data_IF_287555465860
#
_entry.id   IF_287555465860
#
_cell.length_a   1.000
_cell.length_b   1.000
_cell.length_c   1.000
_cell.angle_alpha   90.00
_cell.angle_beta   90.00
_cell.angle_gamma   90.00
#
_symmetry.space_group_name_H-M   'P 1'
#
loop_
_entity.id
_entity.type
_entity.pdbx_description
1 polymer ?
#
# COMPACT_ATOMS: atom_id res chain seq x y z
N UNK A 1 -23.66 26.80 3.88
CA UNK A 1 -22.07 27.44 3.84
C UNK A 1 -20.84 26.32 4.10
N UNK A 2 -20.29 25.36 2.68
CA UNK A 2 -18.93 24.50 3.39
C UNK A 2 -18.26 25.02 3.78
N UNK A 3 -17.68 24.35 4.97
CA UNK A 3 -16.26 24.60 6.03
C UNK A 3 -15.34 23.79 5.68
N UNK A 4 -14.44 24.28 5.71
CA UNK A 4 -12.94 23.65 5.37
C UNK A 4 -12.45 23.41 6.58
N UNK A 5 -11.26 22.55 6.92
CA UNK A 5 -10.21 22.34 7.87
C UNK A 5 -8.58 22.29 7.06
N UNK A 6 -8.13 23.45 7.66
CA UNK A 6 -7.34 23.65 6.71
C UNK A 6 -5.68 22.96 7.46
N UNK A 7 -4.82 22.39 6.72
CA UNK A 7 -3.68 21.36 7.19
C UNK A 7 -2.52 22.30 6.45
N UNK A 8 -1.90 22.70 7.76
CA UNK A 8 -0.69 23.07 6.55
C UNK A 8 0.26 22.49 6.24
N UNK A 9 1.09 22.59 4.48
CA UNK A 9 1.82 22.29 4.05
C UNK A 9 2.95 22.83 3.46
N UNK A 10 4.10 21.99 3.64
CA UNK A 10 5.55 22.29 2.73
C UNK A 10 5.95 21.21 1.62
N UNK A 11 6.63 21.95 1.16
CA UNK A 11 7.72 20.78 0.07
C UNK A 11 8.71 20.90 0.67
N UNK A 12 9.80 19.31 0.83
CA UNK A 12 10.58 18.65 0.85
C UNK A 12 11.25 18.31 -0.35
N UNK A 13 12.57 18.38 0.12
CA UNK A 13 13.24 17.35 -1.16
C UNK A 13 14.42 18.21 -1.36
N UNK A 14 14.92 18.29 -2.71
CA UNK A 14 14.61 17.26 -3.39
C UNK A 14 15.05 15.80 -3.18
N UNK A 15 14.13 15.51 -3.05
CA UNK A 15 14.87 13.50 -2.94
C UNK A 15 15.32 12.84 -3.93
N UNK A 16 16.81 12.36 -3.90
CA UNK A 16 17.01 11.46 -4.92
C UNK A 16 16.66 10.23 -5.10
N UNK A 17 15.81 10.29 -6.27
CA UNK A 17 14.77 8.48 -6.42
C UNK A 17 16.03 7.97 -7.46
N UNK A 18 15.68 6.78 -6.79
CA UNK A 18 16.39 5.98 -8.63
C UNK A 18 15.74 4.22 -8.45
N UNK A 19 15.48 3.88 -9.59
CA UNK A 19 14.68 2.90 -10.13
C UNK A 19 14.29 2.56 -11.39
N UNK A 20 13.37 1.95 -11.97
CA UNK A 20 12.91 1.36 -13.47
C UNK A 20 12.08 2.46 -13.60
N UNK A 21 10.98 3.27 -13.02
CA UNK A 21 10.03 4.26 -13.07
C UNK A 21 10.53 4.95 -12.75
N UNK A 22 11.35 5.82 -11.61
CA UNK A 22 11.57 7.07 -11.64
C UNK A 22 13.28 6.97 -11.07
N UNK A 23 13.81 8.44 -11.87
CA UNK A 23 15.58 8.73 -11.43
C UNK A 23 16.07 10.01 -11.64
N UNK A 24 14.89 10.22 -10.42
CA UNK A 24 14.98 11.89 -10.70
C UNK A 24 15.28 12.26 -9.52
N UNK A 25 15.25 13.65 -9.19
CA UNK A 25 15.29 14.97 -8.35
C UNK A 25 14.22 14.90 -7.57
N UNK A 26 13.39 14.36 -7.02
CA UNK A 26 11.66 14.69 -6.39
C UNK A 26 11.61 15.13 -5.33
N UNK A 27 10.62 16.48 -5.40
CA UNK A 27 10.06 17.30 -4.61
C UNK A 27 8.84 16.45 -3.86
N UNK A 28 8.57 16.79 -2.44
CA UNK A 28 7.83 15.78 -2.45
C UNK A 28 6.88 16.99 -1.33
N UNK A 29 5.39 17.14 -1.38
CA UNK A 29 4.57 17.80 -0.62
C UNK A 29 3.99 17.34 0.62
N UNK A 30 4.06 17.51 2.09
CA UNK A 30 3.76 17.26 3.23
C UNK A 30 2.64 17.79 3.63
N UNK A 31 1.59 17.41 4.16
CA UNK A 31 0.31 18.43 5.15
C UNK A 31 0.64 17.46 6.19
N UNK A 32 0.92 18.43 7.18
CA UNK A 32 0.82 17.62 8.56
C UNK A 32 0.57 19.45 10.04
N UNK A 33 0.33 18.88 10.93
CA UNK A 33 0.28 19.59 12.03
C UNK A 33 1.64 19.38 12.89
N UNK A 34 2.29 18.33 12.48
CA UNK A 34 3.50 17.83 13.81
C UNK A 34 4.81 18.99 12.32
N UNK A 35 4.71 19.79 12.97
CA UNK A 35 6.05 20.81 12.47
C UNK A 35 7.00 20.46 12.00
N UNK A 36 7.77 19.38 13.30
CA UNK A 36 8.80 18.83 13.22
C UNK A 36 9.24 17.88 12.19
N UNK A 37 8.37 17.48 11.44
CA UNK A 37 8.48 16.76 10.55
C UNK A 37 9.03 17.14 8.67
N UNK A 38 8.65 18.07 8.65
CA UNK A 38 9.36 18.81 7.43
C UNK A 38 11.07 18.81 7.93
N UNK A 39 11.45 19.26 9.15
CA UNK A 39 12.74 19.55 9.08
C UNK A 39 13.43 17.98 8.95
N UNK A 40 13.14 17.25 9.76
CA UNK A 40 13.49 15.98 9.94
C UNK A 40 13.70 14.88 8.47
N UNK A 41 12.35 15.94 8.00
CA UNK A 41 12.07 14.77 6.51
C UNK A 41 13.64 15.45 5.68
N UNK A 42 13.14 16.89 5.25
CA UNK A 42 14.49 17.11 4.43
C UNK A 42 16.18 16.91 5.09
N UNK A 43 16.22 16.89 6.32
CA UNK A 43 18.04 16.10 6.79
C UNK A 43 17.46 14.92 5.77
N UNK A 44 16.49 13.82 5.93
CA UNK A 44 16.31 12.63 5.36
C UNK A 44 16.58 12.85 3.45
N UNK A 45 16.07 13.54 3.09
CA UNK A 45 16.18 14.13 1.57
C UNK A 45 17.72 14.10 1.27
N UNK A 46 17.97 14.99 2.32
CA UNK A 46 19.84 15.16 2.03
C UNK A 46 20.83 14.09 2.50
N UNK A 47 20.18 13.37 3.04
CA UNK A 47 21.00 11.97 3.39
C UNK A 47 20.80 11.20 1.79
N UNK A 48 19.78 11.15 1.18
CA UNK A 48 19.76 10.34 0.26
C UNK A 48 20.42 10.96 -1.34
N UNK A 49 20.95 12.54 -1.53
CA UNK A 49 21.38 12.88 -1.96
C UNK A 49 23.03 12.84 -2.02
N UNK A 50 23.12 12.55 -0.58
CA UNK A 50 24.45 12.43 -0.26
C UNK A 50 25.40 10.72 -0.32
N UNK A 51 24.26 10.13 -0.38
CA UNK A 51 24.50 8.91 -0.51
C UNK A 51 24.23 7.96 -1.84
N UNK A 52 24.01 8.50 -3.18
CA UNK A 52 23.85 8.05 -4.67
C UNK A 52 22.44 7.73 -4.38
N UNK A 53 21.74 8.42 -3.97
CA UNK A 53 19.90 7.99 -4.34
C UNK A 53 19.39 6.72 -3.28
N UNK A 54 17.92 7.20 -3.24
CA UNK A 54 16.91 5.97 -2.91
C UNK A 54 16.86 4.70 -4.20
N UNK A 55 17.16 3.55 -4.02
CA UNK A 55 16.78 2.60 -4.56
C UNK A 55 15.32 2.43 -4.56
N UNK A 56 14.58 2.77 -5.39
CA UNK A 56 12.99 1.98 -5.35
C UNK A 56 12.53 1.00 -6.14
N UNK A 57 12.11 -0.36 -5.58
CA UNK A 57 11.42 -1.24 -6.71
C UNK A 57 10.12 -1.59 -6.30
N UNK A 58 9.00 -1.68 -7.33
CA UNK A 58 7.65 -2.27 -7.10
C UNK A 58 8.02 -3.80 -7.15
N UNK A 59 7.40 -4.60 -6.21
CA UNK A 59 7.46 -5.89 -6.42
C UNK A 59 6.27 -6.44 -6.96
N UNK A 60 5.24 -5.90 -6.11
CA UNK A 60 3.59 -6.39 -6.93
C UNK A 60 2.62 -5.39 -6.37
N UNK A 61 1.69 -5.30 -7.78
CA UNK A 61 0.61 -4.33 -7.88
C UNK A 61 -0.77 -5.29 -7.58
N UNK A 62 -1.35 -4.58 -6.90
CA UNK A 62 -2.94 -5.62 -7.09
C UNK A 62 -3.72 -5.05 -6.13
N UNK A 63 -5.18 -4.80 -6.39
CA UNK A 63 -6.14 -4.33 -5.38
C UNK A 63 -6.90 -5.29 -5.32
N UNK A 64 -7.42 -5.65 -3.67
CA UNK A 64 -8.64 -6.45 -3.48
C UNK A 64 -9.63 -6.38 -3.39
N UNK A 65 -10.54 -7.28 -3.07
CA UNK A 65 -12.30 -7.01 -2.72
C UNK A 65 -12.46 -8.42 -2.15
N UNK A 66 -12.77 -9.05 -1.06
CA UNK A 66 -13.09 -10.15 -0.50
C UNK A 66 -14.59 -10.17 -0.11
N UNK A 67 -15.49 -11.39 -0.57
CA UNK A 67 -16.81 -11.24 -0.62
C UNK A 67 -17.27 -12.28 0.88
N UNK A 68 -18.18 -12.45 1.96
CA UNK A 68 -18.71 -13.57 2.22
C UNK A 68 -19.88 -14.30 1.80
N UNK A 69 -20.16 -15.10 1.94
CA UNK A 69 -21.34 -16.23 1.39
C UNK A 69 -21.50 -16.79 2.50
N UNK A 70 -22.26 -18.27 3.29
CA UNK A 70 -22.84 -18.53 3.85
C UNK A 70 -23.26 -20.24 3.00
N UNK A 71 -22.92 -21.33 3.07
CA UNK A 71 -23.60 -22.36 2.89
C UNK A 71 -24.46 -23.29 3.90
N UNK A 72 -24.64 -24.32 3.99
CA UNK A 72 -25.45 -25.80 4.81
C UNK A 72 -24.17 -25.47 5.83
N UNK A 73 -22.60 -26.39 5.09
CA UNK A 73 -21.19 -27.17 6.32
C UNK A 73 -20.65 -26.19 5.07
N UNK A 74 -19.38 -26.92 5.76
CA UNK A 74 -17.44 -26.52 5.06
C UNK A 74 -17.48 -27.58 3.89
N UNK A 75 -17.84 -28.47 3.68
CA UNK A 75 -18.48 -29.30 2.76
C UNK A 75 -18.58 -28.83 1.34
N UNK A 76 -19.89 -28.32 1.46
CA UNK A 76 -20.08 -27.49 0.57
C UNK A 76 -19.60 -26.16 -0.22
N UNK A 77 -19.22 -25.26 1.17
CA UNK A 77 -17.63 -24.26 0.82
C UNK A 77 -16.54 -24.80 0.16
N UNK A 78 -16.36 -25.99 0.52
CA UNK A 78 -15.18 -26.89 -0.04
C UNK A 78 -15.15 -27.34 -1.72
N UNK A 79 -16.41 -27.92 -2.36
CA UNK A 79 -16.99 -28.17 -3.45
C UNK A 79 -17.23 -27.30 -4.05
N UNK A 80 -17.67 -25.98 -3.61
CA UNK A 80 -17.59 -24.78 -4.43
C UNK A 80 -16.41 -24.28 -4.67
N UNK A 81 -15.35 -24.52 -4.10
CA UNK A 81 -14.09 -23.76 -3.84
C UNK A 81 -13.16 -24.48 -5.25
N UNK A 82 -13.40 -26.07 -5.34
CA UNK A 82 -12.89 -27.08 -6.49
C UNK A 82 -13.66 -26.63 -7.69
N UNK A 83 -14.67 -26.48 -7.87
CA UNK A 83 -15.42 -26.14 -8.94
C UNK A 83 -15.18 -25.04 -9.53
N UNK A 84 -15.24 -23.91 -8.81
CA UNK A 84 -15.09 -22.27 -8.79
C UNK A 84 -13.52 -22.00 -9.76
N UNK A 85 -12.56 -22.61 -8.82
CA UNK A 85 -11.28 -22.65 -9.83
C UNK A 85 -11.43 -23.47 -10.81
N UNK A 86 -11.57 -25.02 -11.02
CA UNK A 86 -11.72 -25.17 -12.89
C UNK A 86 -12.64 -24.25 -14.09
N UNK A 87 -13.42 -23.31 -13.33
CA UNK A 87 -13.82 -22.44 -14.58
C UNK A 87 -13.63 -20.92 -14.11
N UNK A 88 -12.21 -20.75 -14.18
CA UNK A 88 -11.15 -19.55 -13.97
C UNK A 88 -11.57 -18.34 -15.10
N UNK A 89 -11.94 -19.41 -16.38
CA UNK A 89 -12.02 -18.60 -17.66
C UNK A 89 -13.36 -17.72 -17.67
N UNK A 90 -14.34 -18.27 -16.89
CA UNK A 90 -15.96 -17.67 -17.01
C UNK A 90 -15.53 -16.78 -15.72
N UNK A 91 -15.12 -16.78 -14.82
CA UNK A 91 -14.81 -15.64 -14.12
C UNK A 91 -13.92 -14.26 -14.65
N UNK A 92 -12.94 -14.63 -15.17
CA UNK A 92 -11.89 -13.78 -16.19
C UNK A 92 -12.66 -12.65 -17.01
N UNK A 93 -13.99 -13.65 -17.76
CA UNK A 93 -14.72 -12.76 -18.32
C UNK A 93 -16.27 -11.98 -18.12
N UNK A 94 -16.65 -12.72 -16.86
CA UNK A 94 -17.64 -11.62 -15.95
C UNK A 94 -16.35 -10.44 -15.45
N UNK A 95 -15.02 -10.38 -15.00
CA UNK A 95 -14.61 -9.44 -14.46
C UNK A 95 -14.17 -8.53 -15.64
N UNK A 96 -13.75 -9.17 -16.98
CA UNK A 96 -13.27 -7.81 -17.97
C UNK A 96 -14.66 -7.16 -18.87
N UNK A 97 -15.75 -7.99 -18.91
CA UNK A 97 -17.18 -6.98 -18.84
C UNK A 97 -17.46 -5.76 -17.70
N UNK A 98 -16.95 -5.60 -17.00
CA UNK A 98 -16.98 -4.36 -16.06
C UNK A 98 -15.89 -3.15 -16.43
N UNK A 99 -14.95 -3.82 -16.84
CA UNK A 99 -13.91 -2.59 -17.42
C UNK A 99 -12.17 -3.00 -17.82
N UNK A 100 -12.06 -2.38 -18.78
CA UNK A 100 -10.96 -2.53 -19.58
C UNK A 100 -9.41 -2.50 -18.77
N UNK A 101 -9.37 -2.04 -17.61
CA UNK A 101 -8.60 -1.69 -16.75
C UNK A 101 -8.57 -2.98 -15.37
N UNK A 102 -9.73 -3.19 -15.24
CA UNK A 102 -10.02 -4.42 -14.21
C UNK A 102 -9.36 -5.85 -14.69
N UNK A 103 -8.72 -6.69 -14.22
CA UNK A 103 -8.55 -7.92 -14.67
C UNK A 103 -8.33 -9.00 -13.31
N UNK A 104 -8.95 -9.82 -13.35
CA UNK A 104 -8.52 -10.38 -12.00
C UNK A 104 -6.98 -11.18 -12.19
N UNK A 105 -6.34 -11.65 -11.40
CA UNK A 105 -4.98 -11.63 -11.38
C UNK A 105 -5.15 -13.12 -10.65
N UNK A 106 -6.10 -13.35 -8.93
CA UNK A 106 -5.98 -14.56 -8.22
C UNK A 106 -7.06 -14.43 -7.42
N UNK A 107 -7.72 -15.53 -6.65
CA UNK A 107 -8.58 -15.96 -5.83
C UNK A 107 -8.76 -16.54 -4.64
N UNK A 108 -7.99 -15.86 -3.64
CA UNK A 108 -7.78 -16.94 -2.23
C UNK A 108 -9.43 -17.43 -1.40
N UNK A 109 -9.34 -17.93 -0.69
CA UNK A 109 -10.46 -18.17 0.37
C UNK A 109 -10.15 -18.89 1.49
N UNK A 110 -11.34 -18.72 2.46
CA UNK A 110 -11.23 -19.45 3.78
C UNK A 110 -12.49 -19.62 3.96
N UNK A 111 -12.30 -21.00 4.73
CA UNK A 111 -13.54 -21.52 5.04
C UNK A 111 -13.82 -21.84 6.94
N UNK A 112 -14.64 -21.03 7.06
CA UNK A 112 -14.94 -21.34 8.61
C UNK A 112 -16.35 -21.54 9.29
N UNK A 113 -16.12 -22.80 9.55
CA UNK A 113 -17.46 -23.84 9.79
C UNK A 113 -18.36 -23.21 8.55
N UNK A 114 -19.65 -22.71 8.50
CA UNK A 114 -20.32 -23.11 7.15
C UNK A 114 -20.33 -21.46 6.51
N UNK A 115 -19.52 -20.83 7.24
CA UNK A 115 -19.04 -19.48 6.29
C UNK A 115 -17.90 -19.31 5.25
N UNK A 116 -17.52 -18.76 4.16
CA UNK A 116 -17.35 -19.00 3.09
C UNK A 116 -16.92 -17.36 2.48
N UNK A 117 -15.49 -17.28 2.50
CA UNK A 117 -14.69 -15.85 2.56
C UNK A 117 -13.91 -16.39 1.16
N UNK A 118 -14.48 -15.27 0.07
CA UNK A 118 -13.11 -15.23 -1.19
C UNK A 118 -13.20 -13.93 -1.49
N UNK A 119 -11.51 -14.09 -1.45
CA UNK A 119 -10.72 -12.91 -1.66
C UNK A 119 -9.94 -12.65 -3.33
N UNK A 120 -10.60 -11.93 -3.93
CA UNK A 120 -10.40 -11.39 -5.44
C UNK A 120 -9.21 -10.33 -5.51
N UNK A 121 -8.54 -10.54 -6.22
CA UNK A 121 -7.06 -9.57 -6.52
C UNK A 121 -7.07 -9.40 -8.13
N UNK A 122 -6.69 -8.01 -8.01
CA UNK A 122 -7.30 -7.62 -9.70
C UNK A 122 -6.20 -6.45 -9.71
N UNK A 123 -5.75 -6.20 -10.88
CA UNK A 123 -4.98 -5.35 -11.93
C UNK A 123 -6.37 -4.36 -11.66
N UNK A 124 -5.66 -2.63 -11.72
CA UNK A 124 -6.65 -1.64 -11.84
C UNK A 124 -6.01 -0.20 -12.45
N UNK A 125 -4.84 -0.50 -13.21
CA UNK A 125 -4.07 0.42 -13.81
C UNK A 125 -3.54 1.71 -12.55
N UNK A 126 -4.01 2.66 -13.48
CA UNK A 126 -3.28 4.35 -12.46
C UNK A 126 -4.31 4.62 -10.83
N UNK A 127 -5.45 3.77 -10.92
CA UNK A 127 -6.50 3.94 -9.84
C UNK A 127 -6.31 3.53 -8.98
N UNK A 128 -6.81 3.90 -7.53
CA UNK A 128 -6.63 3.12 -6.11
C UNK A 128 -7.49 2.21 -6.40
N UNK A 129 -8.61 1.73 -7.10
CA UNK A 129 -8.84 0.60 -7.35
C UNK A 129 -10.25 0.64 -6.68
N UNK A 130 -10.48 1.25 -5.45
CA UNK A 130 -11.47 0.74 -4.45
C UNK A 130 -12.95 0.38 -5.27
N UNK A 131 -13.45 1.38 -6.46
CA UNK A 131 -14.89 1.18 -6.81
C UNK A 131 -14.78 0.02 -7.29
N UNK A 132 -13.50 0.23 -8.32
CA UNK A 132 -13.50 -1.02 -9.36
C UNK A 132 -13.50 -2.31 -8.84
N UNK A 133 -12.76 -2.71 -7.57
CA UNK A 133 -12.74 -4.07 -7.64
C UNK A 133 -14.00 -4.37 -6.75
N UNK A 134 -14.85 -3.48 -6.11
CA UNK A 134 -15.88 -3.50 -5.72
C UNK A 134 -17.02 -4.40 -6.54
N UNK A 135 -17.36 -3.52 -7.64
CA UNK A 135 -17.51 -3.73 -8.36
C UNK A 135 -17.47 -5.24 -9.47
N UNK A 136 -16.48 -5.49 -9.50
CA UNK A 136 -15.80 -6.50 -10.07
C UNK A 136 -16.25 -7.79 -9.06
N UNK A 137 -16.53 -7.89 -8.19
CA UNK A 137 -16.40 -8.41 -6.73
C UNK A 137 -17.85 -8.88 -7.02
N UNK A 138 -19.13 -7.90 -6.60
CA UNK A 138 -20.23 -7.87 -6.91
C UNK A 138 -20.82 -8.93 -8.00
N UNK A 139 -20.28 -8.48 -9.57
CA UNK A 139 -20.41 -9.04 -10.49
C UNK A 139 -20.05 -10.74 -10.24
N UNK A 140 -18.98 -11.26 -10.12
CA UNK A 140 -18.48 -12.32 -9.58
C UNK A 140 -19.46 -13.23 -8.44
N UNK A 141 -20.04 -12.07 -7.36
CA UNK A 141 -21.14 -12.80 -6.27
C UNK A 141 -21.87 -12.99 -7.21
N UNK A 142 -22.55 -12.05 -7.79
CA UNK A 142 -23.72 -12.54 -8.28
C UNK A 142 -23.81 -13.72 -9.31
N UNK A 143 -22.77 -14.07 -9.77
CA UNK A 143 -22.67 -15.06 -10.68
C UNK A 143 -22.62 -16.22 -10.06
N UNK A 144 -21.71 -16.17 -8.97
CA UNK A 144 -21.81 -17.20 -7.75
C UNK A 144 -23.16 -17.63 -7.09
N UNK A 145 -23.70 -16.56 -6.80
CA UNK A 145 -25.16 -17.49 -6.16
C UNK A 145 -26.43 -18.13 -7.24
N UNK A 146 -26.18 -17.49 -8.18
CA UNK A 146 -26.92 -18.07 -9.37
C UNK A 146 -26.01 -19.46 -10.02
N UNK A 147 -25.03 -19.60 -9.93
CA UNK A 147 -24.71 -20.83 -10.31
C UNK A 147 -24.71 -21.55 -8.83
N UNK A 148 -24.37 -21.50 -7.67
CA UNK A 148 -24.27 -22.45 -6.71
C UNK A 148 -25.41 -21.64 -5.82
N UNK A 149 -26.60 -22.49 -6.34
CA UNK A 149 -28.02 -22.03 -4.97
C UNK A 149 -27.32 -22.44 -3.84
N UNK A 150 -26.63 -23.32 -3.48
CA UNK A 150 -26.32 -23.44 -2.08
C UNK A 150 -25.78 -22.32 -1.45
N UNK A 151 -25.28 -21.47 -2.17
CA UNK A 151 -24.87 -20.72 -1.04
C UNK A 151 -25.71 -19.29 -1.11
N UNK A 152 -25.48 -18.33 0.17
CA UNK A 152 -26.46 -17.69 0.86
C UNK A 152 -25.59 -16.33 0.71
N UNK A 153 -26.16 -15.36 0.57
CA UNK A 153 -24.94 -14.14 0.06
C UNK A 153 -25.41 -13.30 1.92
N UNK A 154 -23.48 -13.14 2.38
CA UNK A 154 -23.96 -12.43 3.43
C UNK A 154 -23.05 -10.95 3.27
N UNK A 155 -22.19 -10.49 2.28
CA UNK A 155 -21.64 -9.15 2.77
C UNK A 155 -20.38 -9.32 1.17
N UNK A 156 -20.92 -8.21 0.25
CA UNK A 156 -19.84 -7.72 -0.49
C UNK A 156 -18.28 -7.50 -0.28
N UNK A 157 -18.61 -7.36 1.20
CA UNK A 157 -16.69 -7.08 1.68
C UNK A 157 -17.15 -7.81 2.74
N UNK A 158 -16.54 -8.64 2.70
CA UNK A 158 -16.28 -10.13 3.97
C UNK A 158 -15.16 -9.59 5.00
N UNK A 159 -14.20 -8.63 5.08
CA UNK A 159 -13.41 -8.10 5.75
C UNK A 159 -11.77 -8.97 5.59
N UNK A 160 -12.12 -9.83 4.87
CA UNK A 160 -10.89 -10.61 4.20
C UNK A 160 -10.10 -9.89 2.88
N UNK A 161 -10.62 -8.64 2.72
CA UNK A 161 -9.65 -8.20 1.77
C UNK A 161 -8.24 -7.65 2.14
N UNK A 162 -7.99 -6.86 3.12
CA UNK A 162 -8.67 -6.24 4.14
C UNK A 162 -8.17 -4.63 3.64
N UNK A 163 -9.73 -3.78 3.65
CA UNK A 163 -9.60 -2.64 3.89
C UNK A 163 -9.68 -1.66 5.02
N UNK A 164 -8.88 -1.09 4.99
CA UNK A 164 -8.93 0.09 6.29
C UNK A 164 -8.88 -0.64 7.72
N UNK A 165 -8.41 -1.72 7.92
CA UNK A 165 -8.07 -2.21 9.23
C UNK A 165 -6.97 -3.39 9.01
N UNK A 166 -6.15 -3.31 10.68
CA UNK A 166 -5.01 -4.20 10.37
C UNK A 166 -4.76 -5.15 10.13
N UNK A 167 -4.14 -6.17 9.21
CA UNK A 167 -4.20 -7.41 8.85
C UNK A 167 -2.99 -8.03 8.58
N UNK A 168 -2.87 -9.40 8.81
CA UNK A 168 -1.81 -10.10 8.15
C UNK A 168 -1.80 -10.38 6.90
N UNK A 169 -2.77 -10.90 6.39
CA UNK A 169 -3.16 -10.94 4.88
C UNK A 169 -2.88 -9.97 3.94
N UNK A 170 -2.85 -8.84 3.89
CA UNK A 170 -2.28 -7.86 3.39
C UNK A 170 -1.06 -8.31 2.76
N UNK A 171 -0.58 -8.27 3.81
CA UNK A 171 1.05 -8.20 3.60
C UNK A 171 1.82 -9.42 3.03
N UNK A 172 0.37 -10.81 3.58
CA UNK A 172 1.21 -12.08 3.00
C UNK A 172 0.93 -12.35 1.59
N UNK A 173 -0.67 -11.79 1.12
CA UNK A 173 -1.17 -11.71 -0.04
C UNK A 173 -0.92 -10.81 -1.04
N UNK A 174 -0.54 -9.02 -0.83
CA UNK A 174 -0.45 -8.13 -1.54
C UNK A 174 -1.95 -7.51 -1.37
N UNK A 175 -1.61 -6.32 -1.29
CA UNK A 175 -2.75 -5.49 -1.40
C UNK A 175 -2.13 -4.47 -1.55
N UNK A 176 -2.48 -3.40 -2.59
CA UNK A 176 -1.96 -2.29 -3.05
C UNK A 176 -0.66 -2.30 -3.67
N UNK A 177 0.16 -1.18 -3.98
CA UNK A 177 1.86 -1.65 -4.19
C UNK A 177 2.62 -2.07 -3.01
N UNK A 178 3.44 -2.95 -3.15
CA UNK A 178 4.25 -3.54 -2.59
C UNK A 178 5.68 -2.91 -3.17
N UNK A 179 6.27 -2.22 -2.42
CA UNK A 179 7.19 -1.73 -2.82
C UNK A 179 8.81 -1.47 -1.19
N UNK A 180 9.47 -2.07 -2.11
CA UNK A 180 10.92 -1.69 -1.13
C UNK A 180 11.90 -0.97 -1.88
N UNK A 181 12.65 0.26 -0.61
CA UNK A 181 13.36 1.23 -1.35
C UNK A 181 14.31 0.54 -0.11
N UNK A 182 15.45 0.57 -0.64
CA UNK A 182 17.26 0.43 0.04
C UNK A 182 17.77 1.67 -0.40
N UNK A 183 18.99 1.71 0.92
CA UNK A 183 20.65 2.61 0.13
C UNK A 183 21.34 2.37 0.98
N UNK A 184 22.80 2.25 0.38
CA UNK A 184 23.73 2.47 1.44
C UNK A 184 24.19 3.99 1.72
N UNK A 185 24.27 4.21 2.84
CA UNK A 185 24.40 5.30 3.47
C UNK A 185 25.78 5.46 4.13
N UNK A 186 26.65 6.45 3.31
CA UNK A 186 28.17 6.01 4.03
C UNK A 186 28.48 6.76 5.13
N UNK A 187 29.32 5.54 6.50
CA UNK A 187 29.73 5.79 7.50
C UNK A 187 30.01 7.80 7.63
N UNK A 188 30.43 8.46 6.61
CA UNK A 188 30.71 10.03 7.41
C UNK A 188 29.44 10.55 6.80
N UNK A 189 28.68 10.03 6.28
CA UNK A 189 26.94 10.77 5.90
C UNK A 189 26.16 10.31 7.41
N UNK A 190 26.70 9.52 7.93
CA UNK A 190 25.66 9.15 8.99
C UNK A 190 26.38 9.91 10.52
N UNK A 191 27.70 10.07 10.54
CA UNK A 191 28.21 11.38 11.14
C UNK A 191 28.19 12.73 11.13
N UNK A 192 28.21 13.06 9.83
CA UNK A 192 28.32 14.24 9.77
C UNK A 192 26.28 14.80 9.46
N UNK A 193 25.66 14.54 8.69
CA UNK A 193 23.89 14.13 8.79
C UNK A 193 23.68 14.45 9.51
N UNK A 194 23.46 12.66 9.73
CA UNK A 194 22.87 11.83 11.06
C UNK A 194 22.68 12.20 12.34
N UNK A 195 24.15 13.06 12.58
CA UNK A 195 24.99 13.04 13.58
C UNK A 195 25.10 11.95 14.79
N UNK A 196 25.01 10.91 14.11
CA UNK A 196 25.03 9.28 14.91
C UNK A 196 25.99 8.43 14.13
N UNK A 197 26.21 7.17 14.85
CA UNK A 197 27.33 6.27 14.38
C UNK A 197 25.82 5.10 13.47
N UNK A 198 26.81 4.65 11.99
CA UNK A 198 25.59 3.64 11.21
C UNK A 198 25.36 2.66 12.11
N UNK A 199 26.79 1.53 13.35
CA UNK A 199 26.25 0.26 14.10
C UNK A 199 25.14 0.97 14.91
N UNK A 200 25.11 2.64 15.79
CA UNK A 200 24.36 2.48 16.63
C UNK A 200 22.67 2.32 16.01
N UNK A 201 22.27 2.87 14.48
CA UNK A 201 21.26 2.80 13.66
C UNK A 201 20.64 1.20 13.75
N UNK A 202 21.61 0.72 13.29
CA UNK A 202 21.21 -0.80 13.10
C UNK A 202 20.90 -1.82 14.61
N UNK A 203 21.70 -1.29 15.68
CA UNK A 203 21.15 -1.48 16.98
C UNK A 203 20.15 -1.46 17.47
N UNK A 204 19.51 0.10 17.18
CA UNK A 204 18.55 0.36 17.61
C UNK A 204 17.67 -0.27 17.10
N UNK A 205 17.60 -0.39 15.42
CA UNK A 205 16.16 -0.53 14.67
C UNK A 205 16.16 -2.02 15.50
N UNK A 206 17.50 -2.71 15.51
CA UNK A 206 16.93 -4.12 15.82
C UNK A 206 15.75 -3.97 17.28
N UNK A 207 16.54 -3.30 18.36
CA UNK A 207 15.72 -3.08 19.65
C UNK A 207 14.76 -2.37 19.62
N UNK A 208 14.44 -1.26 18.82
CA UNK A 208 12.98 -1.02 19.18
C UNK A 208 11.69 -1.13 17.68
N UNK A 209 12.33 -1.41 16.38
CA UNK A 209 11.32 -1.30 15.68
C UNK A 209 11.34 -3.08 15.68
N UNK A 210 12.26 -3.93 15.77
CA UNK A 210 12.09 -5.49 15.54
C UNK A 210 11.41 -6.06 17.29
N UNK A 211 12.63 -5.70 17.96
CA UNK A 211 11.96 -6.56 19.78
C UNK A 211 11.08 -5.43 20.00
N UNK A 212 10.71 -4.30 20.25
CA UNK A 212 9.91 -3.48 20.81
C UNK A 212 8.25 -3.44 20.13
N UNK A 213 8.58 -3.89 18.81
CA UNK A 213 7.25 -4.21 17.94
C UNK A 213 6.69 -5.51 18.24
N UNK A 214 7.55 -6.85 17.89
CA UNK A 214 7.39 -7.93 18.85
C UNK A 214 6.57 -7.73 20.14
N UNK A 215 6.88 -7.42 20.79
CA UNK A 215 6.67 -7.38 22.25
C UNK A 215 5.11 -6.77 22.42
N UNK A 216 5.04 -5.39 21.82
CA UNK A 216 3.55 -5.00 21.26
C UNK A 216 2.86 -5.73 20.65
N UNK A 217 3.12 -7.00 20.39
CA UNK A 217 2.03 -7.42 19.01
C UNK A 217 1.81 -7.16 18.24
N UNK A 218 3.01 -6.20 17.41
CA UNK A 218 2.56 -5.07 16.43
C UNK A 218 2.69 -6.41 14.90
N UNK A 219 1.87 -6.02 13.99
CA UNK A 219 1.33 -7.35 13.41
C UNK A 219 1.79 -6.85 11.96
N UNK A 220 3.32 -6.68 11.42
CA UNK A 220 4.07 -6.35 10.38
C UNK A 220 4.34 -4.91 10.35
N UNK A 221 4.52 -4.03 11.56
CA UNK A 221 4.58 -2.60 12.00
C UNK A 221 6.48 -2.55 12.24
N UNK A 222 7.03 -3.34 12.30
CA UNK A 222 8.33 -3.07 12.88
C UNK A 222 9.37 -1.66 11.87
N UNK A 223 8.78 -0.45 12.26
CA UNK A 223 9.45 0.99 11.63
C UNK A 223 9.01 1.52 12.85
N UNK A 224 9.53 2.89 13.01
CA UNK A 224 9.10 3.93 13.67
C UNK A 224 8.34 4.97 13.59
N UNK A 225 7.59 5.65 12.04
CA UNK A 225 6.67 6.48 11.74
C UNK A 225 6.22 6.73 10.83
N UNK A 226 5.84 5.48 9.86
CA UNK A 226 5.59 5.45 8.16
C UNK A 226 4.63 6.24 8.20
N UNK A 227 3.27 5.91 9.35
CA UNK A 227 2.04 6.82 9.67
C UNK A 227 2.25 8.04 8.98
N UNK A 228 3.49 8.60 10.35
CA UNK A 228 3.04 10.47 10.61
C UNK A 228 3.81 10.54 8.16
N UNK A 229 4.49 10.23 8.05
CA UNK A 229 5.24 10.35 6.35
C UNK A 229 4.02 9.92 5.56
N UNK A 230 3.16 8.75 5.38
CA UNK A 230 2.16 8.36 4.89
C UNK A 230 0.69 9.60 4.84
N UNK A 231 0.44 9.63 6.63
CA UNK A 231 -0.91 11.02 6.36
C UNK A 231 -0.55 12.21 5.95
N UNK A 232 0.85 12.77 6.04
CA UNK A 232 1.24 13.77 5.37
C UNK A 232 1.12 13.75 3.91
N UNK A 233 1.92 12.79 3.22
CA UNK A 233 1.31 12.69 1.97
C UNK A 233 0.21 12.03 1.17
N UNK A 234 -0.88 11.73 1.69
CA UNK A 234 -2.02 11.20 1.46
C UNK A 234 -2.93 12.63 1.63
N UNK A 235 -2.74 13.31 2.70
CA UNK A 235 -3.19 14.94 2.76
C UNK A 235 -2.91 15.57 1.40
N UNK A 236 -1.86 15.97 1.27
CA UNK A 236 -1.20 16.59 0.08
C UNK A 236 -1.57 16.11 -1.48
N UNK A 237 -1.87 14.87 -1.26
CA UNK A 237 -1.76 14.15 -2.63
C UNK A 237 -3.23 14.07 -2.76
N UNK A 238 -4.27 14.27 -2.18
CA UNK A 238 -5.81 13.81 -1.97
C UNK A 238 -5.87 12.48 -1.87
N UNK A 239 -4.86 11.45 -1.43
CA UNK A 239 -5.19 9.94 -1.47
C UNK A 239 -6.70 10.03 -0.35
N UNK A 240 -6.91 8.71 -0.38
CA UNK A 240 -7.86 8.34 0.95
C UNK A 240 -6.83 7.56 2.11
N UNK A 241 -6.99 9.05 3.32
CA UNK A 241 -6.07 9.13 4.15
C UNK A 241 -6.04 7.85 5.18
N UNK A 242 -7.52 7.66 4.93
CA UNK A 242 -8.10 6.10 5.97
C UNK A 242 -7.24 4.38 5.63
N UNK A 243 -6.70 4.70 4.71
CA UNK A 243 -6.21 3.68 4.09
C UNK A 243 -4.57 3.71 4.48
N UNK A 244 -3.99 4.87 5.83
CA UNK A 244 -3.11 4.66 6.63
C UNK A 244 -2.82 3.39 7.34
N UNK A 245 -4.25 3.20 7.45
CA UNK A 245 -3.85 1.81 8.62
C UNK A 245 -3.37 0.55 7.63
N UNK A 246 -3.70 0.45 6.81
CA UNK A 246 -2.68 -0.69 5.88
C UNK A 246 -1.40 -0.43 5.44
N UNK A 247 -1.21 0.63 4.90
CA UNK A 247 -0.22 1.52 4.29
C UNK A 247 1.00 1.83 5.61
N UNK A 248 0.43 2.30 6.33
CA UNK A 248 1.65 1.80 7.29
C UNK A 248 2.48 0.68 8.09
N UNK A 249 1.41 -0.27 7.70
CA UNK A 249 2.31 -1.71 8.10
C UNK A 249 3.55 -1.84 7.09
N UNK A 250 4.55 -2.44 7.59
CA UNK A 250 6.14 -2.10 6.92
C UNK A 250 6.94 -2.38 8.15
N UNK A 251 8.28 -2.69 7.39
CA UNK A 251 9.26 -3.14 7.84
C UNK A 251 10.39 -2.18 7.57
N UNK A 252 11.17 -1.85 8.68
CA UNK A 252 12.60 -1.52 8.30
C UNK A 252 13.82 -2.29 8.39
N UNK A 253 14.82 -2.42 7.70
CA UNK A 253 15.49 -3.10 7.70
C UNK A 253 17.24 -2.17 8.07
N UNK A 254 18.23 -2.70 9.12
CA UNK A 254 19.12 -1.96 9.16
C UNK A 254 20.03 -2.58 9.69
N UNK A 255 21.01 -2.57 8.36
CA UNK A 255 22.64 -3.71 9.12
C UNK A 255 23.79 -2.86 8.76
N UNK A 256 25.16 -3.41 9.42
CA UNK A 256 26.50 -2.85 8.72
C UNK A 256 26.95 -3.74 7.90
N UNK A 257 27.31 -2.86 6.83
CA UNK A 257 27.75 -3.04 5.27
C UNK A 257 29.59 -2.87 5.00
N UNK A 258 30.46 -3.62 5.80
CA UNK A 258 31.68 -2.85 5.82
C UNK A 258 31.56 -1.52 7.12
N UNK A 259 31.74 -0.39 6.96
CA UNK A 259 31.28 0.39 7.61
C UNK A 259 30.78 1.30 7.54
N UNK A 260 29.70 0.81 6.59
CA UNK A 260 28.61 2.04 6.26
C UNK A 260 27.29 1.09 6.73
N UNK A 261 26.12 2.27 6.41
CA UNK A 261 25.13 1.52 6.57
C UNK A 261 23.96 0.97 5.74
N UNK A 262 23.06 -0.29 5.65
CA UNK A 262 22.23 -0.44 4.88
C UNK A 262 20.98 -0.11 5.53
N UNK A 263 20.34 0.36 4.40
CA UNK A 263 18.75 0.86 5.30
C UNK A 263 18.13 0.65 4.25
N UNK A 264 16.94 -0.06 4.78
CA UNK A 264 15.82 -0.27 3.79
C UNK A 264 14.33 -0.03 4.49
N UNK A 265 13.33 0.17 3.58
CA UNK A 265 12.09 0.20 4.07
C UNK A 265 10.99 -0.47 3.03
N UNK A 266 10.61 -1.79 3.85
CA UNK A 266 9.66 -2.25 2.93
C UNK A 266 8.08 -1.96 3.21
N UNK A 267 7.22 -1.33 2.38
CA UNK A 267 5.78 -1.21 2.45
C UNK A 267 5.18 -1.80 1.42
N UNK A 268 4.77 -3.19 2.09
CA UNK A 268 3.65 -4.02 1.13
C UNK A 268 2.42 -3.87 0.64
N UNK A 269 1.99 -2.55 1.63
CA UNK A 269 0.32 -2.54 1.49
C UNK A 269 0.30 -0.98 0.88
N UNK A 270 0.89 -0.06 0.12
CA UNK A 270 0.45 1.10 -0.32
C UNK A 270 -0.42 1.45 -0.89
N UNK A 271 -1.57 2.06 -0.62
CA UNK A 271 -2.53 2.36 -1.50
C UNK A 271 -2.64 3.59 -1.94
N UNK A 272 -2.21 3.77 -3.03
CA UNK A 272 -2.09 4.90 -3.63
C UNK A 272 -3.27 5.42 -5.05
N UNK A 273 -3.31 6.39 -5.68
CA UNK A 273 -3.74 6.40 -7.35
C UNK A 273 -3.44 8.06 -7.84
N UNK A 274 -3.01 7.96 -8.99
CA UNK A 274 -2.98 8.92 -9.90
C UNK A 274 -4.14 9.64 -10.21
N UNK A 275 -5.37 8.88 -10.15
CA UNK A 275 -6.52 9.75 -10.95
C UNK A 275 -7.92 9.21 -9.81
N UNK A 276 -8.78 9.59 -10.19
CA UNK A 276 -10.13 9.51 -9.30
C UNK A 276 -10.19 10.20 -8.27
N UNK A 277 -10.81 10.48 -7.17
CA UNK A 277 -11.49 11.54 -6.33
C UNK A 277 -10.88 12.41 -5.88
N UNK A 278 -10.98 12.88 -5.08
CA UNK A 278 -9.67 13.98 -4.47
C UNK A 278 -8.94 14.47 -5.57
N UNK A 279 -8.39 13.99 -6.63
CA UNK A 279 -7.53 14.90 -7.58
C UNK A 279 -7.68 15.81 -8.79
N UNK A 280 -9.06 16.31 -8.57
CA UNK A 280 -9.87 17.43 -8.88
C UNK A 280 -9.44 18.49 -8.29
N UNK A 281 -9.05 18.44 -7.07
CA UNK A 281 -8.76 20.01 -6.27
C UNK A 281 -7.59 20.65 -6.46
N UNK A 282 -7.08 21.96 -7.15
CA UNK A 282 -5.93 22.74 -7.53
C UNK A 282 -4.52 22.39 -6.89
N UNK A 283 -4.84 22.14 -5.86
CA UNK A 283 -3.80 22.43 -5.11
C UNK A 283 -3.02 20.45 -4.95
N UNK A 284 -3.78 19.87 -5.36
CA UNK A 284 -3.74 18.27 -5.36
C UNK A 284 -2.84 18.05 -6.94
N UNK A 285 -3.53 18.69 -8.02
CA UNK A 285 -2.90 19.01 -9.31
C UNK A 285 -1.51 19.74 -9.56
N UNK A 286 -1.40 20.44 -8.64
CA UNK A 286 0.16 21.44 -8.25
C UNK A 286 0.84 20.63 -7.91
N UNK A 287 0.29 19.62 -6.84
CA UNK A 287 0.98 18.93 -6.10
C UNK A 287 1.69 17.90 -6.65
N UNK A 288 0.78 17.05 -7.57
CA UNK A 288 0.81 15.65 -8.46
C UNK A 288 1.91 16.24 -9.49
N UNK A 289 1.67 17.02 -10.27
CA UNK A 289 2.54 18.11 -11.15
C UNK A 289 3.73 17.87 -10.98
N UNK A 290 4.72 18.41 -9.64
CA UNK A 290 5.54 18.97 -8.77
C UNK A 290 6.13 17.71 -8.51
N UNK A 291 5.75 16.15 -8.37
CA UNK A 291 6.07 14.52 -8.31
C UNK A 291 6.22 14.13 -9.50
N UNK A 292 6.34 14.98 -10.81
CA UNK A 292 6.12 14.33 -12.11
C UNK A 292 4.55 13.63 -12.25
N UNK A 293 3.31 13.20 -11.57
CA UNK A 293 2.39 12.54 -11.66
C UNK A 293 1.46 13.00 -12.34
N UNK A 294 1.79 13.91 -13.46
CA UNK A 294 0.42 14.49 -13.80
C UNK A 294 -0.35 13.45 -14.47
N UNK A 295 -1.86 13.63 -14.75
CA UNK A 295 -2.96 12.50 -15.00
C UNK A 295 -2.30 12.70 -16.73
N UNK A 296 -2.03 13.71 -17.26
CA UNK A 296 -1.70 13.82 -18.94
C UNK A 296 -0.82 12.64 -19.59
N UNK A 297 0.02 11.64 -18.31
CA UNK A 297 0.73 10.53 -18.80
C UNK A 297 -0.04 8.93 -19.17
N UNK A 298 0.04 8.23 -20.39
CA UNK A 298 -0.75 7.27 -20.57
C UNK A 298 -1.04 6.47 -19.72
N UNK A 299 -2.11 5.94 -19.58
CA UNK A 299 -2.15 4.85 -18.19
C UNK A 299 -1.65 3.40 -18.96
N UNK A 300 -0.55 3.06 -17.80
CA UNK A 300 0.40 2.01 -18.11
C UNK A 300 0.72 0.97 -17.04
#
# INVERSE_FOLDING_TARGET
MTKFASVPMHTIGPIQIRGEEVNDLVNVPLATYETPLWPTTNRGAKVSRQSGGILATIIDERMTRSIALEADNAQTCLSVTHAIKERRNELDEIVNQASRYTRLIDMHHQIVGNLFFLRFEFTTGDASGHNMVTQAADNLMKWLLQHYPQLKHISVSGNYCVDKKVSAVNGILGRGKYVVTEMIIPRAVCIETLKTLPEKIAELNIKKNLIGSIIAGGIRTANAHFANMLLGFYLATGQDAANIVEGSQGIVHAEMRGDDLYFSVTVPNIIVGTIGNGKHLPFVQENMELMGCAADVEPG
#
